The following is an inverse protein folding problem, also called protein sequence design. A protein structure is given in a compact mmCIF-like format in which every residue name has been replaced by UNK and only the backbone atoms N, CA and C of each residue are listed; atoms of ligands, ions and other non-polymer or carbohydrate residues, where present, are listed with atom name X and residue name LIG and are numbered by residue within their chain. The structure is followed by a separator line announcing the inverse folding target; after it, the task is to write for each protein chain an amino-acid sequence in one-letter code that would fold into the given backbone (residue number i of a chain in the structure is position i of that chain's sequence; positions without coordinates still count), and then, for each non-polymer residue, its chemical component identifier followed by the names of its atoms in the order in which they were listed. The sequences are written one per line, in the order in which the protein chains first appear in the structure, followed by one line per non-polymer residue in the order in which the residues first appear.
data_IF_847564558188
#
_entry.id   IF_847564558188
#
_cell.length_a   1.000
_cell.length_b   1.000
_cell.length_c   1.000
_cell.angle_alpha   90.00
_cell.angle_beta   90.00
_cell.angle_gamma   90.00
#
_symmetry.space_group_name_H-M   'P 1'
#
loop_
_entity.id
_entity.type
_entity.pdbx_description
1 polymer ?
#
# COMPACT_ATOMS: atom_id res chain seq x y z
N UNK A 1 -20.16 4.48 14.65
CA UNK A 1 -20.01 3.07 14.32
C UNK A 1 -21.45 2.81 13.78
N UNK A 2 -22.44 3.28 15.03
CA UNK A 2 -23.89 2.66 14.34
C UNK A 2 -24.73 3.44 13.69
N UNK A 3 -24.27 4.61 13.34
CA UNK A 3 -24.78 5.53 12.61
C UNK A 3 -24.07 5.04 10.97
N UNK A 4 -22.90 4.88 10.92
CA UNK A 4 -22.59 3.96 9.58
C UNK A 4 -23.07 2.82 9.14
N UNK A 5 -23.69 1.84 9.65
CA UNK A 5 -24.15 1.08 9.82
C UNK A 5 -25.58 1.10 9.35
N UNK A 6 -26.65 2.30 9.72
CA UNK A 6 -27.97 2.75 9.83
C UNK A 6 -27.84 3.26 8.36
N UNK A 7 -26.95 4.09 8.08
CA UNK A 7 -26.67 4.81 6.39
C UNK A 7 -26.07 3.95 5.75
N UNK A 8 -25.39 3.07 6.12
CA UNK A 8 -25.40 1.64 4.79
C UNK A 8 -26.50 0.77 4.53
N UNK A 9 -27.21 0.51 5.63
CA UNK A 9 -28.41 -0.30 5.63
C UNK A 9 -29.70 0.45 4.72
N UNK A 10 -29.56 1.94 4.95
CA UNK A 10 -30.99 2.42 4.22
C UNK A 10 -30.32 2.69 2.75
N UNK A 11 -29.01 3.03 2.55
CA UNK A 11 -28.59 3.46 1.26
C UNK A 11 -28.49 2.56 0.08
N UNK A 12 -27.71 1.08 0.50
CA UNK A 12 -27.78 -0.35 -0.22
C UNK A 12 -28.50 -0.47 -0.39
N UNK A 13 -29.14 -0.25 -1.85
CA UNK A 13 -30.48 -1.12 -2.58
C UNK A 13 -29.41 -2.31 -2.96
N UNK A 14 -29.43 -3.51 -2.50
CA UNK A 14 -28.76 -4.72 -3.21
C UNK A 14 -29.16 -4.71 -4.59
N UNK A 15 -28.51 -4.19 -6.09
CA UNK A 15 -28.96 -4.35 -7.31
C UNK A 15 -28.30 -6.19 -8.03
N UNK A 16 -29.54 -6.97 -7.58
CA UNK A 16 -29.82 -8.42 -8.02
C UNK A 16 -29.10 -8.00 -9.68
N UNK A 17 -28.19 -8.98 -9.72
CA UNK A 17 -27.01 -8.40 -11.20
C UNK A 17 -27.80 -9.81 -11.87
N UNK A 18 -27.99 -9.55 -13.12
CA UNK A 18 -28.39 -10.93 -14.13
C UNK A 18 -27.72 -11.79 -14.26
N UNK A 19 -28.23 -13.21 -13.92
CA UNK A 19 -27.35 -14.24 -14.07
C UNK A 19 -26.49 -14.80 -15.07
N UNK A 20 -26.96 -13.98 -16.02
CA UNK A 20 -26.53 -14.69 -18.08
C UNK A 20 -25.33 -14.72 -18.39
N UNK A 21 -24.84 -13.48 -18.04
CA UNK A 21 -23.61 -13.23 -18.86
C UNK A 21 -22.25 -13.44 -17.97
N UNK A 22 -22.25 -14.05 -16.57
CA UNK A 22 -21.15 -14.81 -15.81
C UNK A 22 -20.30 -16.17 -15.91
N UNK A 23 -21.77 -16.94 -17.01
CA UNK A 23 -21.18 -18.40 -16.57
C UNK A 23 -20.20 -18.97 -17.92
N UNK A 24 -19.72 -18.61 -18.44
CA UNK A 24 -18.57 -18.89 -19.42
C UNK A 24 -17.18 -18.60 -19.25
N UNK A 25 -17.40 -17.45 -18.11
CA UNK A 25 -15.91 -16.91 -18.05
C UNK A 25 -15.52 -17.47 -16.40
N UNK A 26 -16.30 -18.38 -15.60
CA UNK A 26 -16.43 -18.54 -14.68
C UNK A 26 -15.40 -20.22 -14.39
N UNK A 27 -16.01 -20.90 -15.39
CA UNK A 27 -15.34 -22.62 -15.08
C UNK A 27 -13.81 -22.90 -15.09
N UNK A 28 -12.97 -21.86 -15.66
CA UNK A 28 -11.20 -21.88 -15.15
C UNK A 28 -11.24 -21.07 -14.07
N UNK A 29 -11.88 -20.25 -13.25
CA UNK A 29 -11.44 -19.68 -12.59
C UNK A 29 -12.33 -20.30 -11.05
N UNK A 30 -12.95 -21.39 -11.38
CA UNK A 30 -14.00 -21.75 -10.08
C UNK A 30 -13.19 -22.45 -8.94
N UNK A 31 -12.06 -23.23 -9.28
CA UNK A 31 -11.34 -23.87 -8.62
C UNK A 31 -9.80 -22.96 -7.99
N UNK A 32 -9.80 -22.08 -7.54
CA UNK A 32 -8.62 -21.05 -7.55
C UNK A 32 -8.73 -20.85 -5.62
N UNK A 33 -8.08 -21.42 -4.95
CA UNK A 33 -7.75 -20.76 -4.02
C UNK A 33 -6.87 -20.08 -3.64
N UNK A 34 -6.76 -18.86 -2.75
CA UNK A 34 -5.50 -18.59 -2.16
C UNK A 34 -4.67 -19.42 -1.83
N UNK A 35 -4.25 -20.57 -1.05
CA UNK A 35 -3.40 -21.61 -1.23
C UNK A 35 -2.69 -22.19 -2.42
N UNK A 36 -3.34 -21.75 -4.11
CA UNK A 36 -3.07 -22.59 -5.49
C UNK A 36 -2.32 -21.04 -5.88
N UNK A 37 -3.01 -20.41 -5.47
CA UNK A 37 -2.54 -18.98 -6.43
C UNK A 37 -1.28 -18.44 -6.00
N UNK A 38 -0.29 -19.06 -7.12
CA UNK A 38 1.10 -18.11 -6.73
C UNK A 38 1.35 -17.23 -6.83
N UNK A 39 0.29 -16.14 -8.19
CA UNK A 39 0.88 -14.87 -8.25
C UNK A 39 0.15 -14.13 -7.23
N UNK A 40 -0.73 -14.46 -6.32
CA UNK A 40 -1.34 -13.95 -5.77
C UNK A 40 -0.61 -13.71 -4.36
N UNK A 41 0.51 -15.27 -4.06
CA UNK A 41 1.50 -14.79 -2.85
C UNK A 41 2.36 -13.69 -3.12
N UNK A 42 2.55 -14.19 -4.25
CA UNK A 42 3.86 -13.08 -4.80
C UNK A 42 3.53 -11.44 -4.36
N UNK A 43 1.94 -11.06 -4.86
CA UNK A 43 1.62 -10.01 -4.23
C UNK A 43 1.65 -9.68 -3.27
N UNK A 44 1.20 -10.72 -2.05
CA UNK A 44 1.19 -10.58 -0.68
C UNK A 44 2.27 -10.30 0.00
N UNK A 45 3.42 -10.52 -0.44
CA UNK A 45 4.70 -10.80 -0.09
C UNK A 45 5.21 -9.60 -0.37
N UNK A 46 5.12 -9.10 -1.41
CA UNK A 46 5.05 -7.38 -1.75
C UNK A 46 4.44 -6.44 -1.28
N UNK A 47 3.11 -6.82 -0.48
CA UNK A 47 2.36 -5.92 -0.09
C UNK A 47 3.06 -5.91 1.57
N UNK A 48 3.46 -7.24 2.06
CA UNK A 48 4.08 -7.04 3.40
C UNK A 48 5.10 -6.37 3.37
N UNK A 49 6.23 -6.08 2.49
CA UNK A 49 7.26 -5.58 2.21
C UNK A 49 6.74 -3.98 2.30
N UNK A 50 5.96 -3.33 1.47
CA UNK A 50 5.64 -1.81 1.00
C UNK A 50 4.73 -1.81 2.46
N UNK A 51 3.88 -2.24 3.29
CA UNK A 51 3.17 -2.23 4.11
C UNK A 51 4.30 -1.98 5.01
N UNK A 52 5.48 -2.97 5.20
CA UNK A 52 6.43 -2.52 6.54
C UNK A 52 7.08 -1.35 6.08
N UNK A 53 7.47 -1.16 4.84
CA UNK A 53 7.74 0.75 4.86
C UNK A 53 7.35 1.36 5.41
N UNK A 54 5.51 1.45 4.95
CA UNK A 54 4.95 2.43 5.30
C UNK A 54 4.97 2.28 6.56
N UNK A 55 4.63 1.73 7.60
CA UNK A 55 4.79 1.67 9.03
C UNK A 55 5.97 2.50 9.74
N UNK A 56 6.69 2.67 8.89
CA UNK A 56 7.63 3.30 9.23
C UNK A 56 7.50 4.90 9.18
N UNK A 57 6.64 5.69 9.03
CA UNK A 57 5.89 7.00 9.16
C UNK A 57 5.65 6.98 10.49
N UNK A 58 5.01 5.93 11.20
CA UNK A 58 4.04 5.83 12.28
C UNK A 58 4.91 5.46 13.82
N UNK A 59 6.45 5.28 13.42
CA UNK A 59 7.39 4.45 14.28
C UNK A 59 8.14 5.68 14.12
N UNK A 60 9.00 5.08 13.43
CA UNK A 60 10.55 5.67 13.47
C UNK A 60 10.33 6.96 12.54
N UNK A 61 9.63 7.81 11.89
CA UNK A 61 9.58 9.11 11.82
C UNK A 61 9.50 10.21 12.76
N UNK A 62 8.61 9.47 13.90
CA UNK A 62 8.31 10.63 14.40
C UNK A 62 9.68 10.80 15.11
N UNK A 63 10.00 9.87 15.89
CA UNK A 63 11.25 9.66 16.72
C UNK A 63 12.60 10.60 15.71
N UNK A 64 12.62 10.36 14.77
CA UNK A 64 13.66 10.72 13.65
C UNK A 64 13.49 12.66 13.59
N UNK A 65 12.35 12.89 13.15
CA UNK A 65 11.82 14.35 13.59
C UNK A 65 12.20 15.26 14.95
N UNK A 66 12.22 14.13 15.80
CA UNK A 66 12.21 14.67 17.00
C UNK A 66 13.84 14.87 17.54
N UNK A 67 14.75 13.88 17.53
CA UNK A 67 15.67 13.56 17.52
C UNK A 67 17.30 13.81 16.81
N UNK A 68 16.68 14.48 15.58
CA UNK A 68 17.72 15.13 14.32
C UNK A 68 17.38 15.87 14.53
N UNK A 69 15.80 16.36 14.36
CA UNK A 69 15.52 17.87 13.91
C UNK A 69 15.43 18.81 14.96
N UNK A 70 14.67 18.35 16.65
CA UNK A 70 14.66 18.77 17.74
C UNK A 70 13.14 19.23 16.94
N UNK A 71 12.45 18.72 16.43
CA UNK A 71 11.02 19.30 16.22
C UNK A 71 10.07 18.51 17.43
N UNK A 72 8.77 19.87 17.33
CA UNK A 72 7.95 19.78 18.73
C UNK A 72 6.97 18.14 18.48
N UNK A 73 6.13 17.88 18.93
CA UNK A 73 5.11 16.49 18.89
C UNK A 73 4.30 17.32 18.31
N UNK A 74 3.86 18.62 18.54
CA UNK A 74 2.70 19.43 17.48
C UNK A 74 3.20 19.42 16.13
N UNK A 75 4.64 19.84 16.07
CA UNK A 75 5.27 20.29 14.38
C UNK A 75 5.48 19.07 13.85
N UNK A 76 5.83 17.50 14.42
CA UNK A 76 5.57 16.35 14.07
C UNK A 76 3.95 16.28 13.38
N UNK A 77 3.35 16.29 14.18
CA UNK A 77 1.68 16.19 14.55
C UNK A 77 1.27 17.16 13.21
N UNK A 78 1.61 17.91 12.95
CA UNK A 78 1.47 19.16 11.47
C UNK A 78 1.88 18.11 10.33
N UNK A 79 3.33 17.52 9.76
CA UNK A 79 3.68 17.10 9.12
C UNK A 79 2.80 15.50 8.84
N UNK A 80 2.56 14.80 9.88
CA UNK A 80 1.50 13.94 9.95
C UNK A 80 0.00 14.32 9.04
N UNK A 81 -0.82 15.88 9.77
CA UNK A 81 -1.63 16.56 9.13
C UNK A 81 -1.76 16.61 7.83
N UNK A 82 -0.64 16.98 7.41
CA UNK A 82 -0.19 17.53 5.82
C UNK A 82 -0.09 16.23 4.64
N UNK A 83 0.35 14.76 5.57
CA UNK A 83 0.40 13.31 4.69
C UNK A 83 -1.16 13.30 4.54
N UNK A 84 -2.01 13.25 5.50
CA UNK A 84 -3.58 12.89 5.31
C UNK A 84 -4.36 14.28 4.58
N UNK A 85 -4.26 14.81 4.69
CA UNK A 85 -4.41 16.16 3.90
C UNK A 85 -4.64 16.35 2.28
N UNK A 86 -3.03 15.89 1.83
CA UNK A 86 -2.78 14.96 0.97
C UNK A 86 -3.72 13.87 0.29
N UNK A 87 -3.67 12.91 0.70
CA UNK A 87 -4.72 11.88 0.54
C UNK A 87 -5.94 12.29 0.38
N UNK A 88 -6.56 12.98 1.24
CA UNK A 88 -7.96 14.04 1.38
C UNK A 88 -8.43 14.59 -0.03
N UNK A 89 -7.41 15.03 -0.61
CA UNK A 89 -7.40 16.16 -1.39
C UNK A 89 -7.31 15.30 -3.18
N UNK A 90 -6.83 14.40 -3.01
CA UNK A 90 -5.82 13.58 -4.10
C UNK A 90 -6.14 11.79 -4.83
N UNK A 91 -6.38 11.30 -3.51
CA UNK A 91 -6.57 10.16 -3.71
C UNK A 91 -7.64 9.78 -4.58
N UNK A 92 -8.80 10.18 -4.60
CA UNK A 92 -10.07 10.21 -5.34
C UNK A 92 -10.13 10.23 -6.51
N UNK A 93 -9.43 11.54 -6.71
CA UNK A 93 -9.03 12.17 -8.42
C UNK A 93 -8.18 11.14 -8.68
N UNK A 94 -7.08 10.59 -8.36
CA UNK A 94 -5.85 9.72 -8.88
C UNK A 94 -6.64 8.48 -8.95
N UNK A 95 -7.41 7.97 -8.39
CA UNK A 95 -7.87 6.90 -8.54
C UNK A 95 -9.42 6.96 -9.76
N UNK A 96 -10.11 7.70 -9.54
CA UNK A 96 -10.93 7.78 -10.53
C UNK A 96 -10.56 8.01 -11.88
N UNK A 97 -9.49 8.84 -11.93
CA UNK A 97 -8.27 8.96 -13.17
C UNK A 97 -8.13 7.50 -14.16
N UNK A 98 -7.37 6.71 -12.85
CA UNK A 98 -6.60 5.78 -13.64
C UNK A 98 -7.98 4.30 -13.97
N UNK A 99 -9.24 4.68 -12.92
CA UNK A 99 -10.16 3.69 -13.52
C UNK A 99 -11.19 4.19 -15.05
N UNK A 100 -11.22 5.79 -15.08
CA UNK A 100 -11.33 6.33 -16.42
C UNK A 100 -10.54 5.61 -17.45
N UNK A 101 -8.86 5.29 -17.16
CA UNK A 101 -8.25 4.89 -18.41
C UNK A 101 -8.10 3.21 -18.67
N UNK A 102 -8.47 2.92 -17.86
CA UNK A 102 -8.19 1.20 -17.57
C UNK A 102 -6.88 0.91 -17.57
N UNK A 103 -6.13 1.66 -16.33
CA UNK A 103 -5.02 1.45 -15.80
C UNK A 103 -4.71 0.02 -15.63
N UNK A 104 -3.91 -0.89 -15.86
CA UNK A 104 -3.31 -2.01 -14.71
C UNK A 104 -3.36 -1.66 -13.54
N UNK A 105 -3.26 -2.24 -12.64
CA UNK A 105 -3.46 -2.36 -11.62
C UNK A 105 -1.95 -2.23 -10.42
N UNK A 106 -1.27 -3.25 -11.46
CA UNK A 106 -0.03 -3.48 -10.86
C UNK A 106 0.79 -2.20 -11.22
N UNK A 107 0.46 -1.83 -12.41
CA UNK A 107 1.39 -0.16 -12.63
C UNK A 107 1.73 0.86 -11.27
N UNK A 108 0.51 1.39 -10.74
CA UNK A 108 0.22 2.03 -9.73
C UNK A 108 0.53 1.23 -9.02
N UNK A 109 0.35 0.15 -8.33
CA UNK A 109 1.05 -0.14 -7.07
C UNK A 109 2.93 -0.47 -7.30
N UNK A 110 3.62 -0.76 -8.27
CA UNK A 110 4.65 -0.80 -7.97
C UNK A 110 5.36 0.66 -8.62
N UNK A 111 4.26 1.54 -8.87
CA UNK A 111 5.31 3.40 -8.84
C UNK A 111 5.23 3.58 -7.07
N UNK A 112 3.86 3.32 -6.21
CA UNK A 112 3.84 3.27 -5.41
C UNK A 112 4.82 3.03 -4.17
N UNK A 113 5.06 1.53 -4.35
CA UNK A 113 5.99 1.02 -3.90
C UNK A 113 7.84 1.92 -4.28
N UNK A 114 8.13 1.95 -5.21
CA UNK A 114 9.10 3.16 -6.04
C UNK A 114 9.39 4.44 -5.30
N UNK A 115 7.81 5.37 -4.95
CA UNK A 115 7.85 6.39 -4.66
C UNK A 115 8.30 6.35 -3.12
N UNK A 116 7.61 4.70 -2.32
CA UNK A 116 8.13 4.60 -0.74
C UNK A 116 9.24 4.49 -0.42
N UNK A 117 10.27 3.57 -1.40
CA UNK A 117 11.43 3.88 -1.47
C UNK A 117 12.05 5.02 -1.48
N UNK A 118 11.64 5.69 -2.66
CA UNK A 118 12.60 7.01 -2.52
C UNK A 118 11.89 8.32 -1.50
N UNK A 119 11.15 8.54 -0.93
CA UNK A 119 10.90 9.06 0.20
C UNK A 119 11.67 8.94 1.47
N UNK A 120 12.27 7.27 1.28
CA UNK A 120 13.44 7.07 3.01
C UNK A 120 14.49 7.46 2.38
N UNK A 121 14.87 7.73 1.06
CA UNK A 121 16.09 8.07 0.27
C UNK A 121 16.74 9.17 0.57
N UNK A 122 15.37 10.34 0.08
CA UNK A 122 15.27 11.35 0.22
C UNK A 122 15.76 11.73 1.79
N UNK A 123 15.60 11.27 2.78
CA UNK A 123 15.79 11.34 4.14
C UNK A 123 17.32 11.71 4.29
N UNK A 124 17.91 10.91 3.58
CA UNK A 124 19.76 10.46 3.61
C UNK A 124 20.56 12.33 3.32
N UNK A 125 19.64 13.06 2.77
CA UNK A 125 19.96 14.53 2.37
C UNK A 125 19.70 15.41 3.82
N UNK A 126 20.97 15.65 4.62
CA UNK A 126 20.89 16.15 5.62
C UNK A 126 21.35 17.24 5.95
N UNK A 127 20.81 18.32 6.95
CA UNK A 127 21.38 19.60 6.65
C UNK A 127 19.89 20.49 6.75
N UNK A 128 18.86 20.06 5.91
CA UNK A 128 17.47 20.76 5.30
C UNK A 128 16.44 20.00 6.51
N UNK A 129 15.41 21.30 7.01
CA UNK A 129 14.61 21.03 7.56
C UNK A 129 13.13 20.50 6.20
N UNK A 130 13.21 21.06 5.29
CA UNK A 130 12.62 21.14 4.11
C UNK A 130 12.26 19.94 3.46
N UNK A 131 13.35 18.41 3.71
CA UNK A 131 13.93 17.76 3.34
C UNK A 131 12.68 17.15 3.69
N UNK A 132 11.86 16.83 5.16
CA UNK A 132 10.88 16.10 6.07
C UNK A 132 9.65 16.55 5.27
N UNK A 133 9.45 17.99 4.65
CA UNK A 133 8.17 18.15 4.23
C UNK A 133 8.40 17.04 2.72
N UNK A 134 9.69 17.29 2.26
CA UNK A 134 9.54 16.53 0.86
C UNK A 134 9.50 15.04 1.33
N UNK A 135 10.29 14.68 1.75
CA UNK A 135 9.96 13.25 2.10
C UNK A 135 8.64 12.65 2.19
N UNK A 136 7.44 13.56 3.07
CA UNK A 136 6.24 13.66 3.43
C UNK A 136 5.49 13.26 2.33
N UNK A 137 5.62 14.31 1.24
CA UNK A 137 4.85 14.85 0.31
C UNK A 137 5.10 13.61 -0.72
N UNK A 138 5.93 12.89 -0.87
CA UNK A 138 6.80 11.95 -1.81
C UNK A 138 5.68 10.73 -1.33
N UNK A 139 5.43 10.51 -0.07
CA UNK A 139 5.34 8.92 0.78
C UNK A 139 3.55 9.47 0.46
N UNK A 140 2.95 10.35 0.51
CA UNK A 140 1.43 10.67 0.55
C UNK A 140 1.36 10.17 -0.67
N UNK A 141 1.87 10.72 -1.83
CA UNK A 141 1.70 10.42 -3.20
C UNK A 141 2.00 8.84 -3.50
N UNK A 142 3.28 7.95 -2.85
CA UNK A 142 3.36 6.69 -2.55
C UNK A 142 2.20 5.71 -2.29
N UNK A 143 1.53 6.13 -1.29
CA UNK A 143 0.21 6.01 -0.60
C UNK A 143 -0.97 5.61 -1.35
N UNK A 144 -1.43 6.83 -2.02
CA UNK A 144 -2.31 6.94 -2.99
C UNK A 144 -2.26 6.58 -4.29
N UNK A 145 -1.23 5.79 -5.02
CA UNK A 145 -1.10 4.68 -5.56
C UNK A 145 -0.49 3.60 -5.38
N UNK A 146 -0.35 3.23 -4.07
CA UNK A 146 -0.15 1.87 -3.38
C UNK A 146 -1.58 1.24 -2.97
N UNK A 147 -2.12 1.45 -1.98
CA UNK A 147 -3.30 0.87 -1.60
C UNK A 147 -4.48 1.05 -1.64
N UNK A 148 -5.09 1.73 -2.67
CA UNK A 148 -6.61 1.79 -3.19
C UNK A 148 -5.95 0.55 -4.45
N UNK A 149 -5.30 0.65 -5.03
CA UNK A 149 -4.89 -0.32 -6.37
C UNK A 149 -4.77 -1.94 -5.75
N UNK A 150 -3.80 -1.29 -5.06
CA UNK A 150 -3.93 -3.05 -4.04
C UNK A 150 -4.78 -4.16 -3.57
N UNK A 151 -5.71 -2.94 -2.93
CA UNK A 151 -7.03 -3.03 -2.44
C UNK A 151 -7.57 -4.01 -3.80
N UNK A 152 -8.12 -3.17 -4.46
CA UNK A 152 -8.53 -3.44 -5.95
C UNK A 152 -8.12 -4.09 -6.75
N UNK A 153 -7.12 -4.99 -6.48
CA UNK A 153 -6.03 -5.78 -7.39
C UNK A 153 -6.64 -7.19 -6.50
N UNK A 154 -6.34 -6.86 -5.05
CA UNK A 154 -6.65 -8.45 -4.72
C UNK A 154 -8.21 -8.36 -4.36
N UNK A 155 -9.11 -7.75 -4.54
CA UNK A 155 -10.31 -8.11 -4.96
C UNK A 155 -10.76 -8.32 -6.41
N UNK A 156 -9.99 -8.20 -7.18
CA UNK A 156 -10.49 -8.70 -8.58
C UNK A 156 -9.55 -9.55 -9.15
N UNK A 157 -9.13 -10.03 -8.07
CA UNK A 157 -7.87 -11.38 -8.58
C UNK A 157 -8.62 -12.28 -7.72
N UNK A 158 -9.65 -12.25 -6.69
CA UNK A 158 -10.40 -13.38 -6.34
C UNK A 158 -11.58 -14.30 -7.13
N UNK A 159 -11.69 -15.25 -7.57
CA UNK A 159 -12.59 -15.90 -8.18
C UNK A 159 -14.12 -15.59 -6.83
N UNK A 160 -15.02 -15.76 -8.01
CA UNK A 160 -16.32 -15.20 -7.11
C UNK A 160 -16.58 -16.04 -6.14
N UNK A 161 -17.49 -15.50 -5.40
CA UNK A 161 -17.67 -15.81 -3.69
C UNK A 161 -16.47 -16.34 -2.89
N UNK A 162 -15.16 -15.98 -3.30
CA UNK A 162 -14.02 -16.21 -2.62
C UNK A 162 -13.45 -14.26 -2.28
N UNK A 163 -14.27 -13.54 -2.47
CA UNK A 163 -13.52 -12.11 -2.24
C UNK A 163 -12.96 -11.56 -0.80
N UNK A 164 -13.99 -12.50 0.04
CA UNK A 164 -13.66 -12.06 1.63
C UNK A 164 -12.45 -12.83 2.28
N UNK A 165 -12.31 -14.13 1.44
CA UNK A 165 -10.71 -14.70 1.77
C UNK A 165 -9.68 -14.06 1.36
N UNK A 166 -9.51 -13.70 0.08
CA UNK A 166 -8.68 -12.89 -0.87
C UNK A 166 -8.16 -11.40 0.17
N UNK A 167 -9.48 -11.22 0.35
CA UNK A 167 -9.05 -9.84 1.34
C UNK A 167 -8.47 -9.96 2.79
N UNK A 168 -9.16 -10.66 3.21
CA UNK A 168 -8.58 -11.53 4.45
C UNK A 168 -7.25 -11.58 4.79
N UNK A 169 -6.70 -12.41 3.78
CA UNK A 169 -5.35 -12.96 3.41
C UNK A 169 -4.36 -11.31 3.41
N UNK A 170 -5.15 -10.18 2.56
CA UNK A 170 -4.27 -9.15 2.47
C UNK A 170 -4.22 -8.20 3.35
N UNK A 171 -5.23 -8.00 4.55
CA UNK A 171 -5.13 -7.52 5.34
C UNK A 171 -4.53 -8.11 6.76
N UNK A 172 -4.56 -9.21 6.51
CA UNK A 172 -3.51 -10.22 7.28
C UNK A 172 -2.30 -9.51 7.28
N UNK A 173 -1.65 -9.48 6.31
CA UNK A 173 -0.07 -9.39 5.74
C UNK A 173 0.24 -7.95 5.97
N UNK A 174 -1.44 -6.99 6.11
CA UNK A 174 -1.24 -5.64 6.46
C UNK A 174 -1.04 -5.62 7.73
N UNK A 175 -1.63 -6.37 9.04
CA UNK A 175 -1.73 -6.54 9.93
C UNK A 175 0.02 -7.17 10.65
N UNK A 176 0.27 -8.21 9.83
CA UNK A 176 1.40 -8.45 10.35
C UNK A 176 2.74 -7.43 9.72
N UNK A 177 2.62 -6.61 8.84
CA UNK A 177 3.59 -5.41 8.65
C UNK A 177 3.43 -4.64 9.81
N UNK A 178 2.20 -4.01 10.02
CA UNK A 178 2.92 -3.46 11.35
C UNK A 178 3.09 -4.08 12.63
N UNK A 179 2.70 -4.97 13.08
CA UNK A 179 3.65 -5.79 14.13
C UNK A 179 4.84 -5.55 13.82
N UNK A 180 5.28 -5.93 13.03
CA UNK A 180 6.84 -5.96 12.28
C UNK A 180 7.30 -5.05 12.49
N UNK A 181 6.87 -3.97 11.78
CA UNK A 181 7.45 -2.85 11.02
C UNK A 181 8.20 -2.29 12.36
N UNK A 182 7.35 -1.44 13.88
CA UNK A 182 8.06 -0.81 13.99
C UNK A 182 9.60 -1.48 15.58
N UNK A 183 9.16 -2.68 15.44
CA UNK A 183 10.44 -3.71 15.92
C UNK A 183 11.35 -3.54 14.93
N UNK A 184 11.34 -3.85 13.53
CA UNK A 184 12.55 -3.80 12.80
C UNK A 184 13.01 -2.59 12.52
N UNK A 185 12.62 -1.81 12.47
CA UNK A 185 12.80 0.23 12.40
C UNK A 185 13.80 0.18 13.77
N UNK A 186 13.18 0.29 14.89
CA UNK A 186 13.94 0.91 15.87
C UNK A 186 15.28 -0.22 16.28
N UNK A 187 15.08 -1.39 16.07
CA UNK A 187 16.23 -2.46 16.37
C UNK A 187 17.36 -2.43 15.38
N UNK A 188 16.58 -1.70 13.98
CA UNK A 188 18.22 -1.32 12.96
C UNK A 188 18.68 -0.05 13.35
N UNK A 189 17.61 1.26 13.69
CA UNK A 189 18.25 2.33 14.42
C UNK A 189 19.04 1.91 15.90
N UNK A 190 18.89 1.10 16.47
CA UNK A 190 19.78 1.06 17.82
C UNK A 190 20.96 0.70 17.47
N UNK A 191 20.90 -0.21 16.81
CA UNK A 191 22.54 -1.05 16.00
C UNK A 191 22.73 0.05 14.93
N UNK A 192 22.98 0.44 14.17
CA UNK A 192 23.46 1.06 12.85
C UNK A 192 22.79 2.44 12.61
N UNK A 193 21.62 2.52 13.47
CA UNK A 193 21.10 4.38 13.10
C UNK A 193 20.62 4.55 12.07
N UNK A 194 19.82 5.78 12.38
CA UNK A 194 18.88 6.05 11.08
C UNK A 194 19.32 5.54 9.71
N UNK A 195 20.11 5.99 9.22
CA UNK A 195 20.53 6.14 7.80
C UNK A 195 20.62 4.79 7.25
N UNK A 196 21.26 4.11 8.00
CA UNK A 196 20.78 2.29 7.58
C UNK A 196 19.54 1.83 7.48
N UNK A 197 18.60 2.73 8.20
CA UNK A 197 16.94 2.01 8.51
C UNK A 197 16.46 2.87 7.10
N UNK A 198 17.33 3.70 6.64
CA UNK A 198 16.74 4.48 5.22
C UNK A 198 16.85 3.88 4.45
N UNK A 199 18.17 3.02 4.29
CA UNK A 199 18.87 2.70 3.11
C UNK A 199 18.34 1.36 2.80
N UNK A 200 17.55 0.22 4.13
CA UNK A 200 17.18 -0.81 3.98
C UNK A 200 15.81 -0.33 3.76
N UNK A 201 14.96 0.38 4.05
CA UNK A 201 13.86 0.35 4.05
C UNK A 201 13.58 1.34 2.64
N UNK A 202 14.16 2.16 2.25
CA UNK A 202 14.10 2.27 0.34
C UNK A 202 14.21 1.35 -0.28
N UNK A 203 15.49 0.96 0.02
CA UNK A 203 16.04 -0.76 -1.01
C UNK A 203 14.75 -1.52 -0.98
N UNK A 204 14.29 -1.56 0.46
CA UNK A 204 12.65 -2.52 0.25
C UNK A 204 11.75 -2.40 -0.50
N UNK A 205 11.38 -1.01 -0.38
CA UNK A 205 10.77 -0.42 -1.32
C UNK A 205 10.83 -0.69 -2.73
N UNK A 206 12.23 -0.47 -2.91
CA UNK A 206 12.13 -0.66 -4.96
C UNK A 206 12.21 -1.96 -4.64
N UNK A 207 12.81 -3.38 -4.18
CA UNK A 207 12.77 -4.01 -4.12
C UNK A 207 11.26 -4.64 -4.53
N UNK A 208 10.18 -4.43 -3.51
CA UNK A 208 9.16 -4.69 -3.78
C UNK A 208 8.52 -4.01 -5.19
N UNK A 209 9.03 -3.34 -5.78
CA UNK A 209 8.57 -2.58 -7.19
C UNK A 209 9.05 -3.86 -8.10
N UNK A 210 10.46 -3.98 -8.07
CA UNK A 210 10.70 -4.55 -8.97
C UNK A 210 10.31 -5.96 -8.92
N UNK A 211 9.56 -6.69 -7.75
CA UNK A 211 8.79 -7.91 -7.91
C UNK A 211 7.49 -7.53 -8.57
N UNK A 212 7.16 -6.39 -8.19
CA UNK A 212 5.61 -6.48 -8.87
C UNK A 212 5.90 -5.95 -10.39
N UNK A 213 6.81 -5.73 -10.91
CA UNK A 213 7.28 -5.43 -12.15
C UNK A 213 7.09 -7.05 -12.70
N UNK A 214 7.78 -8.02 -12.52
CA UNK A 214 7.95 -9.25 -12.48
C UNK A 214 6.81 -9.96 -12.42
N UNK A 215 5.87 -9.89 -11.58
CA UNK A 215 4.70 -10.06 -11.81
C UNK A 215 3.23 -9.65 -12.47
N UNK A 216 3.84 -8.74 -13.00
CA UNK A 216 2.78 -7.75 -14.31
C UNK A 216 2.82 -8.90 -15.48
N UNK A 217 4.67 -8.96 -15.32
CA UNK A 217 4.56 -9.99 -16.48
C UNK A 217 4.03 -11.59 -16.53
N UNK A 218 4.33 -12.51 -15.85
CA UNK A 218 3.27 -12.91 -15.07
C UNK A 218 1.83 -13.64 -15.46
N UNK A 219 1.18 -12.12 -14.89
CA UNK A 219 -0.03 -12.18 -15.06
C UNK A 219 -0.42 -11.69 -16.72
N UNK A 220 0.15 -11.10 -17.59
CA UNK A 220 -0.11 -11.08 -19.09
C UNK A 220 0.34 -12.25 -19.56
N UNK A 221 1.07 -13.30 -19.31
CA UNK A 221 0.93 -15.03 -19.94
C UNK A 221 -0.23 -15.65 -19.47
N UNK A 222 -0.73 -15.60 -18.10
CA UNK A 222 -1.51 -15.81 -17.62
C UNK A 222 -2.64 -15.95 -18.68
N UNK A 223 -2.96 -14.57 -19.14
CA UNK A 223 -4.13 -14.35 -20.05
C UNK A 223 -4.24 -14.25 -21.44
N UNK A 224 -2.79 -14.84 -22.06
CA UNK A 224 -2.73 -15.19 -23.20
C UNK A 224 -2.88 -16.80 -23.37
#
# INVERSE_FOLDING_TARGET
CITSILIFALLVKEKKRTKEEGMAIDAKHEKRTVATDKPYWLFLFCSFITAMVFFQLFTTLPLYHNEQYGLSEFQTGLLMSFNGLLVLLFEMPIVGYAERKHIQKIKPIALGAVLMGLSFYALLFKGWVGILVVSMFIISYAEMFNFPFSNGFAMNRAPRGREGQYMAFYTMMFSLAHIVSGKTGLAIIDKWGYEANWIIMGSAGILSAIILIVLKNILMEENT
#
